data_IF_302715591119
#
_entry.id   IF_302715591119
#
_cell.length_a   1.000
_cell.length_b   1.000
_cell.length_c   1.000
_cell.angle_alpha   90.00
_cell.angle_beta   90.00
_cell.angle_gamma   90.00
#
_symmetry.space_group_name_H-M   'P 1'
#
loop_
_entity.id
_entity.type
_entity.pdbx_description
1 polymer ?
#
# COMPACT_ATOMS: atom_id res chain seq x y z
N UNK A 1 -15.67 -18.03 15.16
CA UNK A 1 -16.18 -16.41 15.37
C UNK A 1 -15.51 -15.42 15.04
N UNK A 2 -15.62 -14.15 15.16
CA UNK A 2 -14.61 -13.02 15.24
C UNK A 2 -15.09 -11.91 15.70
N UNK A 3 -14.26 -11.94 16.81
CA UNK A 3 -14.34 -10.03 17.62
C UNK A 3 -13.98 -9.27 17.05
N UNK A 4 -14.98 -8.08 17.04
CA UNK A 4 -15.27 -6.90 16.30
C UNK A 4 -14.00 -6.26 16.57
N UNK A 5 -12.98 -6.78 17.69
CA UNK A 5 -11.69 -5.82 17.57
C UNK A 5 -11.00 -6.39 16.74
N UNK A 6 -10.98 -7.46 16.03
CA UNK A 6 -10.35 -7.93 15.05
C UNK A 6 -10.47 -8.07 14.05
N UNK A 7 -11.58 -7.50 13.54
CA UNK A 7 -12.52 -7.53 12.37
C UNK A 7 -11.24 -6.93 11.01
N UNK A 8 -10.99 -5.82 11.40
CA UNK A 8 -9.92 -5.40 10.43
C UNK A 8 -8.55 -6.10 9.98
N UNK A 9 -8.13 -6.14 11.46
CA UNK A 9 -6.79 -7.44 10.70
C UNK A 9 -7.56 -8.67 10.04
N UNK A 10 -8.28 -9.37 10.32
CA UNK A 10 -9.10 -10.30 9.60
C UNK A 10 -9.67 -10.21 8.17
N UNK A 11 -10.17 -8.67 7.87
CA UNK A 11 -9.96 -8.43 6.88
C UNK A 11 -8.85 -8.43 5.96
N UNK A 12 -7.99 -7.71 6.49
CA UNK A 12 -6.61 -7.55 5.71
C UNK A 12 -6.08 -9.25 5.18
N UNK A 13 -5.94 -9.58 5.97
CA UNK A 13 -5.02 -10.90 5.77
C UNK A 13 -6.06 -11.76 4.97
N UNK A 14 -7.72 -11.82 5.75
CA UNK A 14 -8.78 -12.52 4.03
C UNK A 14 -8.28 -11.64 2.55
N UNK A 15 -8.25 -10.93 2.54
CA UNK A 15 -7.57 -10.44 0.76
C UNK A 15 -6.82 -10.91 0.56
N UNK A 16 -5.48 -10.68 1.58
CA UNK A 16 -4.28 -11.68 0.93
C UNK A 16 -4.44 -12.72 0.75
N UNK A 17 -4.93 -13.62 1.59
CA UNK A 17 -5.27 -14.66 1.58
C UNK A 17 -5.83 -15.51 -0.08
N UNK A 18 -6.98 -14.55 -0.19
CA UNK A 18 -7.76 -14.73 -1.31
C UNK A 18 -7.03 -14.22 -2.62
N UNK A 19 -5.60 -13.09 -2.44
CA UNK A 19 -5.00 -12.93 -3.46
C UNK A 19 -4.07 -13.96 -3.89
N UNK A 20 -3.78 -14.22 -2.67
CA UNK A 20 -2.72 -15.67 -3.07
C UNK A 20 -3.05 -16.79 -3.84
N UNK A 21 -4.34 -17.38 -2.88
CA UNK A 21 -4.56 -19.14 -2.84
C UNK A 21 -5.55 -19.55 -3.45
N UNK A 22 -6.37 -18.26 -3.94
CA UNK A 22 -8.01 -18.20 -4.45
C UNK A 22 -8.16 -17.39 -5.76
N UNK A 23 -6.91 -16.63 -6.11
CA UNK A 23 -7.28 -15.75 -7.06
C UNK A 23 -7.96 -15.87 -8.48
N UNK A 24 -8.51 -16.89 -9.07
CA UNK A 24 -9.91 -16.95 -9.72
C UNK A 24 -10.98 -17.15 -9.39
N UNK A 25 -11.24 -17.08 -7.91
CA UNK A 25 -12.42 -16.50 -7.19
C UNK A 25 -12.86 -15.06 -7.53
N UNK A 26 -11.90 -14.01 -7.52
CA UNK A 26 -11.53 -12.88 -8.01
C UNK A 26 -11.82 -12.32 -9.04
N UNK A 27 -10.97 -13.11 -10.05
CA UNK A 27 -11.11 -12.83 -11.41
C UNK A 27 -12.41 -13.10 -11.77
N UNK A 28 -13.40 -14.40 -10.99
CA UNK A 28 -14.61 -14.45 -11.69
C UNK A 28 -15.60 -13.32 -11.05
N UNK A 29 -15.25 -13.29 -9.63
CA UNK A 29 -15.99 -11.55 -9.66
C UNK A 29 -15.77 -10.52 -10.61
N UNK A 30 -14.77 -10.30 -10.52
CA UNK A 30 -14.06 -9.06 -11.80
C UNK A 30 -14.72 -9.22 -12.94
N UNK A 31 -14.65 -10.41 -13.65
CA UNK A 31 -15.34 -10.64 -15.00
C UNK A 31 -16.81 -10.54 -15.23
N UNK A 32 -17.28 -11.52 -14.20
CA UNK A 32 -19.10 -11.65 -14.02
C UNK A 32 -19.90 -10.51 -13.54
N UNK A 33 -19.27 -9.88 -12.63
CA UNK A 33 -19.67 -8.69 -11.79
C UNK A 33 -20.87 -9.10 -11.05
N UNK A 34 -20.69 -10.79 -10.61
CA UNK A 34 -22.19 -11.11 -9.79
C UNK A 34 -21.32 -12.06 -9.24
N UNK A 35 -22.23 -12.62 -7.56
CA UNK A 35 -22.29 -13.29 -6.91
C UNK A 35 -22.96 -14.74 -7.44
N UNK A 36 -22.79 -15.58 -8.04
CA UNK A 36 -23.32 -16.42 -8.78
C UNK A 36 -23.32 -17.90 -7.43
N UNK A 37 -23.89 -18.88 -7.90
CA UNK A 37 -23.86 -20.13 -6.68
C UNK A 37 -22.35 -20.71 -6.44
N UNK A 38 -22.01 -20.57 -7.53
CA UNK A 38 -20.41 -20.80 -7.83
C UNK A 38 -19.78 -20.16 -7.67
N UNK A 39 -19.46 -18.81 -7.50
CA UNK A 39 -18.56 -18.18 -6.94
C UNK A 39 -18.96 -17.98 -5.14
N UNK A 40 -20.04 -17.54 -4.68
CA UNK A 40 -20.77 -18.19 -3.64
C UNK A 40 -19.92 -19.64 -2.86
N UNK A 41 -20.45 -20.34 -3.51
CA UNK A 41 -19.99 -21.68 -2.99
C UNK A 41 -18.13 -21.88 -2.14
N UNK A 42 -17.47 -21.06 -3.92
CA UNK A 42 -16.26 -20.99 -3.55
C UNK A 42 -15.48 -20.05 -2.63
N UNK A 43 -16.48 -18.72 -2.93
CA UNK A 43 -16.01 -17.87 -1.69
C UNK A 43 -16.58 -18.38 -0.22
N UNK A 44 -17.42 -19.16 0.35
CA UNK A 44 -17.70 -19.70 1.17
C UNK A 44 -16.33 -20.30 1.73
N UNK A 45 -16.40 -21.48 0.87
CA UNK A 45 -15.15 -22.83 1.18
C UNK A 45 -14.35 -21.76 1.93
N UNK A 46 -13.15 -21.04 0.60
CA UNK A 46 -12.67 -19.95 1.20
C UNK A 46 -12.58 -19.41 2.98
N UNK A 47 -13.76 -18.89 3.11
CA UNK A 47 -13.68 -18.06 4.20
C UNK A 47 -13.47 -19.45 5.27
N UNK A 48 -14.18 -20.40 4.88
CA UNK A 48 -14.14 -21.92 6.10
C UNK A 48 -12.92 -22.15 6.52
N UNK A 49 -11.80 -22.18 5.29
CA UNK A 49 -10.38 -22.45 5.46
C UNK A 49 -9.72 -21.64 6.39
N UNK A 50 -9.90 -20.18 5.37
CA UNK A 50 -9.28 -19.03 6.23
C UNK A 50 -9.75 -19.25 7.81
N UNK A 51 -10.74 -19.03 7.92
CA UNK A 51 -11.62 -18.81 9.97
C UNK A 51 -10.51 -20.04 10.53
N UNK A 52 -10.50 -21.16 9.75
CA UNK A 52 -9.80 -22.13 10.74
C UNK A 52 -8.58 -21.60 11.06
N UNK A 53 -7.45 -21.36 9.99
CA UNK A 53 -6.13 -21.08 9.99
C UNK A 53 -6.28 -19.65 11.21
N UNK A 54 -7.36 -18.71 10.59
CA UNK A 54 -6.81 -17.43 11.73
C UNK A 54 -7.33 -17.64 13.08
N UNK A 55 -8.12 -18.61 13.60
CA UNK A 55 -8.27 -18.73 14.52
C UNK A 55 -7.25 -19.74 15.39
N UNK A 56 -6.25 -20.64 14.56
CA UNK A 56 -5.32 -21.27 15.04
C UNK A 56 -3.91 -20.58 15.26
N UNK A 57 -3.96 -18.92 14.30
CA UNK A 57 -2.71 -18.19 13.97
C UNK A 57 -2.58 -17.23 15.42
N UNK A 58 -3.91 -16.60 15.50
CA UNK A 58 -3.92 -15.42 16.61
C UNK A 58 -3.06 -15.08 18.00
N UNK A 59 -2.07 -16.30 18.02
CA UNK A 59 -0.91 -16.17 18.34
C UNK A 59 0.09 -15.16 17.84
N UNK A 60 0.19 -14.84 16.66
CA UNK A 60 1.38 -14.61 15.90
C UNK A 60 1.32 -13.61 14.59
N UNK A 61 0.85 -12.13 14.91
CA UNK A 61 0.82 -10.95 14.06
C UNK A 61 0.57 -9.48 14.12
N UNK A 62 2.13 -9.04 14.31
CA UNK A 62 2.11 -7.86 14.77
C UNK A 62 1.93 -7.00 13.44
N UNK A 63 1.35 -5.59 13.74
CA UNK A 63 0.76 -4.75 12.99
C UNK A 63 1.72 -4.37 11.75
N UNK A 64 1.91 -5.05 10.84
CA UNK A 64 2.85 -4.20 9.52
C UNK A 64 2.09 -3.07 9.33
N UNK A 65 3.12 -2.01 9.01
CA UNK A 65 2.68 -0.80 8.91
C UNK A 65 3.41 -0.37 7.07
N UNK A 66 2.07 0.02 6.50
CA UNK A 66 2.43 0.35 4.96
C UNK A 66 3.29 -0.26 3.95
N UNK A 67 2.58 -0.83 2.69
CA UNK A 67 3.21 -1.01 1.86
C UNK A 67 3.39 0.56 1.01
N UNK A 68 4.01 1.16 1.81
CA UNK A 68 4.46 2.24 0.87
C UNK A 68 4.71 1.95 -0.48
N UNK A 69 4.21 3.06 -1.32
CA UNK A 69 3.57 3.04 -2.32
C UNK A 69 4.97 3.45 -3.11
N UNK A 70 5.70 2.88 -3.81
CA UNK A 70 6.26 3.05 -5.29
C UNK A 70 6.12 2.50 -6.30
N UNK A 71 5.69 2.86 -7.41
CA UNK A 71 5.54 2.95 -8.90
C UNK A 71 5.43 4.03 -9.55
N UNK A 72 5.75 5.18 -9.52
CA UNK A 72 5.35 6.02 -10.49
C UNK A 72 6.92 6.72 -11.12
N UNK A 73 7.09 6.26 -12.17
CA UNK A 73 8.84 6.85 -12.95
C UNK A 73 9.37 8.13 -12.93
N UNK A 74 10.28 8.16 -12.94
CA UNK A 74 11.41 9.40 -13.40
C UNK A 74 10.75 9.76 -14.47
N UNK A 75 11.06 11.97 -14.73
CA UNK A 75 12.47 11.61 -15.16
C UNK A 75 13.40 13.46 -14.40
N UNK A 76 14.34 13.23 -14.36
CA UNK A 76 15.18 14.97 -14.20
C UNK A 76 14.85 16.05 -14.79
N UNK A 77 14.98 16.82 -13.71
CA UNK A 77 15.47 18.15 -14.49
C UNK A 77 16.23 19.02 -13.38
N UNK A 78 16.67 19.89 -13.68
CA UNK A 78 17.49 20.60 -12.36
C UNK A 78 16.45 21.48 -11.84
N UNK A 79 16.86 21.77 -10.74
CA UNK A 79 16.51 22.74 -9.67
C UNK A 79 16.71 23.96 -10.32
N UNK A 80 15.97 24.82 -10.76
CA UNK A 80 16.30 26.51 -10.92
C UNK A 80 16.34 26.88 -9.70
N UNK A 81 17.85 27.43 -9.22
CA UNK A 81 18.31 27.81 -8.32
C UNK A 81 17.91 29.56 -8.46
N UNK A 82 17.10 29.78 -7.07
CA UNK A 82 16.58 31.33 -6.52
C UNK A 82 16.18 30.81 -5.10
N UNK A 83 16.45 31.84 -4.54
CA UNK A 83 17.64 33.03 -4.22
C UNK A 83 17.18 33.31 -2.88
N UNK A 84 18.61 33.31 -1.97
CA UNK A 84 18.67 34.01 -0.28
C UNK A 84 19.04 35.04 -0.65
N UNK A 85 18.75 36.19 0.09
CA UNK A 85 19.72 37.13 -0.28
C UNK A 85 20.15 37.52 1.09
N UNK A 86 21.04 37.69 1.49
CA UNK A 86 21.83 38.71 3.02
C UNK A 86 22.82 39.01 2.66
N UNK A 87 22.22 40.80 2.57
CA UNK A 87 23.22 42.01 3.06
C UNK A 87 24.60 41.01 4.36
N UNK A 88 25.54 41.75 4.18
CA UNK A 88 26.31 43.61 3.17
C UNK A 88 27.92 43.62 3.91
N UNK A 89 28.52 44.57 3.78
CA UNK A 89 29.58 44.86 3.81
C UNK A 89 31.03 44.15 3.30
N UNK A 90 31.33 44.95 2.13
CA UNK A 90 32.14 46.69 2.27
C UNK A 90 33.63 46.73 2.43
N UNK A 91 34.26 46.50 1.72
CA UNK A 91 35.41 47.41 1.64
C UNK A 91 35.73 47.50 0.31
N UNK A 92 36.49 48.64 -0.71
CA UNK A 92 37.46 49.07 -1.33
C UNK A 92 37.83 48.46 -2.86
N UNK A 93 37.53 49.33 -3.32
CA UNK A 93 38.34 50.72 -4.33
C UNK A 93 39.18 50.10 -5.01
N UNK A 94 39.63 50.98 -6.26
CA UNK A 94 40.60 50.57 -7.18
C UNK A 94 40.18 49.63 -8.46
N UNK A 95 39.73 50.65 -9.98
CA UNK A 95 40.61 51.01 -10.35
C UNK A 95 41.76 50.28 -11.26
N UNK A 96 41.40 49.64 -12.64
CA UNK A 96 42.37 50.14 -13.22
C UNK A 96 41.92 49.51 -15.16
N UNK A 97 41.39 50.56 -15.38
CA UNK A 97 41.40 50.13 -17.31
C UNK A 97 42.86 50.12 -18.15
N UNK A 98 42.81 48.93 -18.59
CA UNK A 98 43.47 49.08 -20.10
C UNK A 98 43.71 47.67 -20.53
#
# INVERSE_FOLDING_TARGET
DVAVENVRAFEHDLYEFLDNSKPGVLEAIRTKKQLDDDVKNQLTAALKEFKQNFQQGQNKQQPQPAKAENNGRRPSAPQPEVEQPAETAGAARDLQSK
#
